data_IF_402897484954
#
_entry.id   IF_402897484954
#
_cell.length_a   1.000
_cell.length_b   1.000
_cell.length_c   1.000
_cell.angle_alpha   90.00
_cell.angle_beta   90.00
_cell.angle_gamma   90.00
#
_symmetry.space_group_name_H-M   'P 1'
#
loop_
_entity.id
_entity.type
_entity.pdbx_description
1 polymer ?
#
# COMPACT_ATOMS: atom_id res chain seq x y z
N UNK A 1 10.13 -9.34 -5.38
CA UNK A 1 9.36 -8.37 -4.91
C UNK A 1 9.56 -6.87 -4.58
N UNK A 2 8.60 -6.34 -4.87
CA UNK A 2 8.59 -4.39 -4.54
C UNK A 2 7.43 -3.97 -3.38
N UNK A 3 8.19 -3.28 -2.56
CA UNK A 3 8.07 -2.67 -1.28
C UNK A 3 8.52 -1.19 -1.51
N UNK A 4 7.21 -0.23 -1.32
CA UNK A 4 7.05 1.02 -1.13
C UNK A 4 6.88 1.67 0.02
N UNK A 5 8.34 2.16 0.61
CA UNK A 5 8.27 2.84 2.13
C UNK A 5 8.25 4.15 1.82
N UNK A 6 6.99 4.81 2.62
CA UNK A 6 6.63 6.02 2.12
C UNK A 6 7.35 6.60 3.36
N UNK A 7 8.39 7.28 3.14
CA UNK A 7 9.36 8.30 4.73
C UNK A 7 8.57 9.03 4.89
N UNK A 8 7.55 10.20 3.61
CA UNK A 8 7.31 11.63 4.44
C UNK A 8 6.00 11.69 3.17
N UNK A 9 5.01 11.90 3.51
CA UNK A 9 3.72 12.28 2.53
C UNK A 9 3.15 13.59 2.89
N UNK A 10 2.84 14.76 2.40
CA UNK A 10 2.06 16.03 2.35
C UNK A 10 1.86 16.40 0.95
N UNK A 11 0.70 17.35 1.24
CA UNK A 11 0.16 17.78 -0.30
C UNK A 11 1.26 18.42 -1.27
N UNK A 12 2.46 18.77 -0.55
CA UNK A 12 3.51 19.90 -1.23
C UNK A 12 4.73 18.38 -1.72
N UNK A 13 4.82 17.28 -1.23
CA UNK A 13 5.59 16.07 -1.64
C UNK A 13 5.21 14.88 -0.59
N UNK A 14 5.61 14.15 -1.75
CA UNK A 14 5.78 12.73 -1.05
C UNK A 14 7.11 11.85 -1.42
N UNK A 15 7.93 11.84 -0.88
CA UNK A 15 9.26 11.05 -0.52
C UNK A 15 9.05 9.43 -0.44
N UNK A 16 9.38 8.50 -1.25
CA UNK A 16 9.13 6.93 -1.06
C UNK A 16 10.35 6.36 -1.08
N UNK A 17 11.23 5.53 -1.04
CA UNK A 17 12.02 4.40 -0.97
C UNK A 17 10.75 2.64 -1.41
N UNK A 18 11.67 2.82 -2.67
CA UNK A 18 10.91 1.84 -3.28
C UNK A 18 11.78 0.73 -3.34
N UNK A 19 12.28 0.17 -2.70
CA UNK A 19 12.62 -1.48 -2.24
C UNK A 19 12.69 -2.54 -3.38
N UNK A 20 13.22 -2.63 -4.09
CA UNK A 20 13.41 -3.70 -5.25
C UNK A 20 14.03 -5.02 -5.24
N UNK A 21 12.91 -6.55 -4.57
CA UNK A 21 13.92 -7.48 -4.62
C UNK A 21 13.65 -8.39 -5.81
N UNK A 22 15.47 -8.73 -6.04
CA UNK A 22 15.68 -9.32 -7.42
C UNK A 22 16.99 -10.23 -7.37
N UNK A 23 15.92 -11.51 -7.76
CA UNK A 23 16.57 -12.73 -7.84
C UNK A 23 17.67 -12.59 -9.06
N UNK A 24 19.01 -13.35 -9.01
CA UNK A 24 19.74 -13.21 -9.93
C UNK A 24 20.51 -15.21 -9.75
N UNK A 25 20.39 -15.28 -11.04
CA UNK A 25 21.19 -16.67 -11.10
C UNK A 25 22.68 -16.04 -11.09
N UNK A 26 23.02 -15.10 -11.20
CA UNK A 26 24.37 -15.12 -11.99
C UNK A 26 25.17 -13.86 -11.52
N UNK A 27 25.85 -13.60 -10.98
CA UNK A 27 26.73 -11.98 -11.06
C UNK A 27 26.59 -11.00 -12.26
N UNK A 28 26.06 -9.97 -11.83
CA UNK A 28 26.18 -8.94 -13.11
C UNK A 28 26.58 -7.69 -12.91
N UNK A 29 27.50 -7.22 -13.48
CA UNK A 29 28.62 -5.51 -13.37
C UNK A 29 27.15 -4.62 -13.18
N UNK A 30 26.16 -5.05 -14.02
CA UNK A 30 25.63 -3.72 -14.40
C UNK A 30 23.80 -4.33 -14.79
N UNK A 31 23.23 -3.85 -13.85
CA UNK A 31 21.42 -3.22 -14.13
C UNK A 31 21.00 -2.64 -13.88
N UNK A 32 19.94 -1.95 -14.41
CA UNK A 32 18.85 -0.79 -14.78
C UNK A 32 17.41 -0.72 -13.87
N UNK A 33 17.18 -0.72 -12.41
CA UNK A 33 16.35 -1.19 -11.73
C UNK A 33 15.49 0.70 -12.01
N UNK A 34 14.68 0.49 -12.61
CA UNK A 34 13.73 1.73 -13.02
C UNK A 34 12.12 1.36 -11.95
N UNK A 35 11.45 2.42 -11.71
CA UNK A 35 10.16 2.52 -10.77
C UNK A 35 9.53 3.89 -11.93
N UNK A 36 8.54 3.52 -12.55
CA UNK A 36 7.61 4.43 -13.28
C UNK A 36 6.42 4.77 -13.00
N UNK A 37 5.60 5.29 -13.03
CA UNK A 37 4.23 6.06 -13.08
C UNK A 37 3.93 6.59 -14.63
N UNK A 38 3.95 6.25 -15.46
CA UNK A 38 3.54 7.13 -16.66
C UNK A 38 2.76 7.73 -16.82
N UNK A 39 1.62 7.19 -16.44
CA UNK A 39 0.49 7.87 -16.58
C UNK A 39 0.23 9.20 -15.83
N UNK A 40 1.19 9.70 -14.61
CA UNK A 40 1.69 10.78 -13.60
C UNK A 40 2.75 11.19 -13.96
N UNK A 41 3.35 10.80 -14.83
CA UNK A 41 4.84 11.18 -14.99
C UNK A 41 5.90 11.13 -14.52
N UNK A 42 5.50 10.23 -13.70
CA UNK A 42 7.11 9.99 -12.36
C UNK A 42 7.75 8.88 -13.35
N UNK A 43 8.98 9.51 -12.79
CA UNK A 43 10.19 8.35 -13.00
C UNK A 43 11.46 8.14 -12.41
N UNK A 44 12.12 7.36 -11.66
CA UNK A 44 13.42 7.08 -11.35
C UNK A 44 13.97 5.74 -11.52
N UNK A 45 15.62 5.77 -11.41
CA UNK A 45 16.53 4.56 -11.87
C UNK A 45 17.45 4.81 -11.17
N UNK A 46 17.90 3.74 -10.44
CA UNK A 46 19.66 3.23 -10.16
C UNK A 46 20.02 2.38 -11.13
N UNK A 47 21.55 2.26 -11.38
CA UNK A 47 22.25 1.71 -11.56
C UNK A 47 22.93 0.91 -10.67
N UNK A 48 22.93 -0.44 -10.77
CA UNK A 48 23.81 -1.29 -9.50
C UNK A 48 23.96 -2.50 -10.03
N UNK A 49 25.29 -3.26 -9.27
CA UNK A 49 25.32 -4.64 -9.66
C UNK A 49 24.79 -5.50 -9.12
N UNK A 50 24.60 -6.75 -9.51
CA UNK A 50 23.90 -7.57 -9.49
C UNK A 50 24.77 -9.07 -8.61
N UNK A 51 24.51 -9.29 -7.58
CA UNK A 51 25.09 -10.62 -7.04
C UNK A 51 24.69 -12.15 -7.55
N UNK A 52 24.78 -12.86 -7.83
CA UNK A 52 23.91 -14.64 -7.27
C UNK A 52 23.21 -14.97 -6.23
N UNK A 53 22.23 -14.68 -6.33
CA UNK A 53 21.25 -14.79 -5.15
C UNK A 53 20.34 -13.85 -5.18
N UNK A 54 20.18 -13.17 -3.75
CA UNK A 54 18.77 -12.37 -3.71
C UNK A 54 19.72 -10.88 -3.62
N UNK A 55 18.91 -9.89 -4.58
CA UNK A 55 19.55 -8.67 -3.92
C UNK A 55 18.40 -7.70 -3.87
N UNK A 56 18.74 -6.68 -3.17
CA UNK A 56 18.04 -5.47 -2.72
C UNK A 56 18.55 -4.40 -3.22
N UNK A 57 17.69 -3.79 -4.33
CA UNK A 57 18.11 -2.53 -4.97
C UNK A 57 16.83 -1.49 -4.40
N UNK A 58 17.33 -0.39 -3.85
CA UNK A 58 16.49 1.03 -3.55
C UNK A 58 16.40 2.09 -4.64
N UNK A 59 15.11 2.48 -4.59
CA UNK A 59 15.12 3.52 -5.71
C UNK A 59 14.62 4.54 -4.97
N UNK A 60 14.99 5.99 -4.53
CA UNK A 60 14.38 7.19 -4.52
C UNK A 60 13.14 7.69 -5.22
N UNK A 61 12.17 7.81 -4.56
CA UNK A 61 10.81 8.88 -5.58
C UNK A 61 10.87 9.89 -5.19
N UNK A 62 10.54 10.81 -5.45
CA UNK A 62 10.38 12.16 -4.91
C UNK A 62 9.67 12.78 -5.87
N UNK A 63 8.06 12.71 -5.47
CA UNK A 63 6.75 13.49 -5.93
C UNK A 63 6.70 14.59 -5.44
N UNK A 64 6.18 15.67 -6.09
CA UNK A 64 5.87 17.35 -5.78
C UNK A 64 4.65 17.40 -6.13
N UNK A 65 3.83 17.94 -5.32
CA UNK A 65 2.41 17.87 -5.34
C UNK A 65 1.71 16.22 -5.77
N UNK A 66 1.37 15.71 -5.00
CA UNK A 66 1.02 14.00 -4.69
C UNK A 66 -0.35 14.39 -5.01
N UNK A 67 -1.17 13.39 -5.60
CA UNK A 67 -2.68 13.39 -5.14
C UNK A 67 -2.41 12.06 -4.04
N UNK A 68 -2.96 12.25 -2.59
CA UNK A 68 -2.93 12.06 -1.51
C UNK A 68 -4.29 10.75 -2.05
N UNK A 69 -3.70 9.52 -1.15
CA UNK A 69 -5.24 8.59 -0.81
C UNK A 69 -5.71 9.18 0.49
N UNK A 70 -7.39 8.73 0.20
CA UNK A 70 -8.49 9.22 1.35
C UNK A 70 -9.21 8.49 1.37
N UNK A 71 -10.21 8.34 2.68
CA UNK A 71 -11.13 7.49 3.15
C UNK A 71 -12.31 8.31 2.45
N UNK A 72 -13.22 7.80 1.57
CA UNK A 72 -14.62 8.03 0.85
C UNK A 72 -14.77 9.12 1.66
N UNK A 73 -15.05 9.70 2.72
CA UNK A 73 -15.90 10.93 3.26
C UNK A 73 -14.63 12.11 3.35
N UNK A 74 -13.99 12.14 3.18
CA UNK A 74 -12.60 12.83 3.12
C UNK A 74 -12.18 13.45 1.71
N UNK A 75 -12.11 12.36 0.48
CA UNK A 75 -11.38 12.67 -0.92
C UNK A 75 -11.69 11.66 -1.04
N UNK A 76 -10.73 11.16 -2.49
CA UNK A 76 -10.80 10.82 -3.54
C UNK A 76 -9.68 9.42 -2.96
N UNK A 77 -10.06 8.02 -3.48
CA UNK A 77 -8.92 7.05 -2.70
C UNK A 77 -8.11 6.75 -3.88
N UNK A 78 -7.06 7.92 -4.28
CA UNK A 78 -6.47 7.73 -5.76
C UNK A 78 -4.99 7.24 -5.33
N UNK A 79 -4.86 6.07 -6.49
CA UNK A 79 -4.31 4.87 -6.33
C UNK A 79 -3.09 5.60 -7.42
N UNK A 80 -1.94 5.64 -7.16
CA UNK A 80 -0.97 5.45 -8.57
C UNK A 80 -0.50 4.64 -8.92
N UNK A 81 -0.36 3.66 -10.28
CA UNK A 81 -0.03 2.91 -10.95
C UNK A 81 1.44 2.69 -10.87
N UNK A 82 2.47 2.12 -10.24
CA UNK A 82 3.93 2.12 -10.31
C UNK A 82 4.26 0.26 -10.87
N UNK A 83 5.05 0.97 -12.41
CA UNK A 83 6.06 -0.27 -12.58
C UNK A 83 7.26 -0.44 -11.80
N UNK A 84 7.61 -1.67 -11.07
CA UNK A 84 9.08 -1.42 -10.95
C UNK A 84 9.83 -2.40 -11.96
N UNK A 85 10.59 -2.31 -12.88
CA UNK A 85 11.20 -3.06 -13.95
C UNK A 85 13.02 -3.02 -13.63
N UNK A 86 13.53 -4.39 -14.16
CA UNK A 86 14.82 -4.31 -13.75
C UNK A 86 15.23 -4.90 -15.38
N UNK A 87 16.55 -4.31 -16.13
CA UNK A 87 17.12 -4.55 -17.26
C UNK A 87 18.47 -5.06 -16.74
N UNK A 88 19.18 -6.04 -17.43
CA UNK A 88 20.62 -6.54 -17.50
C UNK A 88 21.11 -7.52 -18.61
N UNK A 89 21.62 -6.64 -19.54
CA UNK A 89 21.89 -7.17 -20.92
C UNK A 89 20.60 -7.23 -21.71
N UNK A 90 20.69 -8.52 -22.14
CA UNK A 90 19.17 -9.02 -22.51
C UNK A 90 17.94 -9.66 -21.50
N UNK A 91 18.48 -9.65 -20.57
CA UNK A 91 16.98 -10.00 -19.43
C UNK A 91 16.51 -8.69 -19.16
N UNK A 92 14.97 -9.01 -18.73
CA UNK A 92 14.56 -7.93 -18.16
C UNK A 92 13.19 -8.22 -17.30
N UNK A 93 12.65 -8.29 -15.74
CA UNK A 93 11.32 -8.20 -15.86
C UNK A 93 10.73 -7.02 -15.13
N UNK A 94 9.57 -7.09 -14.69
CA UNK A 94 9.16 -6.26 -14.32
C UNK A 94 7.47 -6.61 -12.94
N UNK A 95 7.54 -6.06 -12.31
CA UNK A 95 6.15 -5.70 -11.47
C UNK A 95 5.29 -4.83 -11.20
N UNK A 96 4.29 -4.91 -11.78
CA UNK A 96 3.04 -3.33 -11.56
C UNK A 96 2.12 -3.49 -10.25
N UNK A 97 2.27 -2.52 -9.53
CA UNK A 97 1.65 -2.13 -7.80
C UNK A 97 1.15 -1.39 -7.89
N UNK A 98 -0.33 -0.90 -7.61
CA UNK A 98 -1.09 0.20 -7.66
C UNK A 98 -1.18 0.79 -5.95
N UNK A 99 -0.47 1.90 -5.42
CA UNK A 99 -0.44 2.34 -4.24
C UNK A 99 -1.04 3.89 -3.69
N UNK A 100 -1.84 3.51 -2.78
CA UNK A 100 -2.06 4.90 -2.29
C UNK A 100 -1.06 5.80 -1.35
N UNK A 101 -0.69 6.92 -1.91
CA UNK A 101 0.06 7.96 -1.10
C UNK A 101 -0.49 8.48 0.12
N UNK A 102 -0.43 8.43 1.42
CA UNK A 102 -1.15 8.80 2.94
C UNK A 102 -0.36 8.79 3.69
N UNK A 103 -0.01 9.85 4.60
CA UNK A 103 0.06 9.53 5.91
C UNK A 103 -1.03 9.47 6.72
N UNK A 104 -0.50 8.24 7.31
CA UNK A 104 -1.47 7.79 8.55
C UNK A 104 -0.79 7.73 9.79
N UNK A 105 -1.55 8.65 11.29
CA UNK A 105 -0.77 8.47 12.30
C UNK A 105 -1.52 8.31 13.31
N UNK A 106 -1.33 7.65 14.07
CA UNK A 106 -2.23 6.95 15.64
C UNK A 106 -2.10 8.62 16.99
N UNK A 107 -2.65 9.51 17.17
CA UNK A 107 -2.49 10.71 17.80
C UNK A 107 -2.99 10.06 19.11
N UNK A 108 -1.90 10.58 20.21
CA UNK A 108 -1.54 10.03 21.33
C UNK A 108 -1.00 11.28 22.08
N UNK A 109 -1.86 12.45 22.30
CA UNK A 109 -1.03 13.03 23.16
C UNK A 109 -1.60 13.37 24.78
N UNK A 110 -0.73 13.50 25.39
CA UNK A 110 -1.40 13.76 26.75
C UNK A 110 -2.51 14.81 26.98
N UNK A 111 -3.07 14.85 27.83
CA UNK A 111 -4.35 15.97 27.96
C UNK A 111 -4.20 16.35 29.73
N UNK A 112 -5.25 17.35 29.72
CA UNK A 112 -5.21 17.39 31.62
C UNK A 112 -6.32 15.66 32.16
N UNK A 113 -6.75 15.26 31.38
CA UNK A 113 -7.68 14.12 31.87
C UNK A 113 -7.59 12.77 31.19
N UNK A 114 -6.15 12.79 30.71
CA UNK A 114 -5.61 11.38 30.20
C UNK A 114 -5.06 11.49 28.60
N UNK A 115 -5.06 10.54 27.88
CA UNK A 115 -4.66 10.77 26.59
C UNK A 115 -5.55 10.23 25.33
N UNK A 116 -5.53 11.38 24.18
CA UNK A 116 -6.04 11.09 23.12
C UNK A 116 -5.81 9.48 22.34
N UNK A 117 -6.52 9.14 21.74
CA UNK A 117 -6.48 7.78 21.04
C UNK A 117 -7.40 8.26 19.34
N UNK A 118 -6.93 8.93 18.65
CA UNK A 118 -7.50 8.85 17.55
C UNK A 118 -6.49 8.86 15.86
N UNK A 119 -7.27 8.76 15.11
CA UNK A 119 -6.22 8.44 14.32
C UNK A 119 -6.19 9.75 13.02
N UNK A 120 -5.24 10.08 12.74
CA UNK A 120 -5.45 11.00 11.39
C UNK A 120 -4.82 10.95 10.05
N UNK A 121 -5.36 11.40 9.48
CA UNK A 121 -4.95 10.82 7.60
C UNK A 121 -4.83 11.94 7.10
N UNK A 122 -3.63 12.08 6.56
CA UNK A 122 -2.98 13.17 5.85
C UNK A 122 -3.19 14.61 6.72
N UNK A 123 -3.23 14.38 8.03
CA UNK A 123 -3.25 15.51 8.88
C UNK A 123 -4.22 16.04 9.61
N UNK A 124 -5.58 15.08 8.76
CA UNK A 124 -7.16 15.38 9.03
C UNK A 124 -7.57 14.56 9.77
N UNK A 125 -8.14 14.76 11.36
CA UNK A 125 -8.49 13.83 12.37
C UNK A 125 -9.29 13.03 11.86
N UNK A 126 -9.40 11.37 11.84
CA UNK A 126 -10.45 10.58 11.24
C UNK A 126 -11.03 9.82 12.36
N UNK A 127 -12.49 9.83 12.45
CA UNK A 127 -13.53 8.65 13.25
C UNK A 127 -13.42 7.54 12.71
N UNK A 128 -12.70 6.41 13.33
CA UNK A 128 -12.73 5.24 12.66
C UNK A 128 -14.36 4.36 12.74
N UNK A 129 -14.81 4.36 11.59
CA UNK A 129 -16.01 4.13 11.19
C UNK A 129 -16.08 2.56 10.75
N UNK A 130 -16.63 1.43 11.84
CA UNK A 130 -16.36 0.43 11.05
C UNK A 130 -16.68 -1.29 11.87
N UNK A 131 -16.19 -1.99 11.53
CA UNK A 131 -16.62 -3.61 11.98
C UNK A 131 -15.08 -3.96 12.54
N UNK A 132 -15.52 -5.61 12.94
CA UNK A 132 -14.22 -6.47 12.40
C UNK A 132 -15.00 -7.26 11.82
N UNK A 133 -14.10 -7.36 11.22
CA UNK A 133 -14.03 -8.95 9.42
C UNK A 133 -13.51 -9.62 10.17
N UNK A 134 -14.13 -10.77 9.67
CA UNK A 134 -14.05 -12.50 9.71
C UNK A 134 -14.07 -13.01 8.52
N UNK A 135 -13.19 -14.48 8.49
CA UNK A 135 -13.49 -14.61 6.82
C UNK A 135 -14.74 -14.54 6.46
N UNK A 136 -15.03 -14.54 5.09
CA UNK A 136 -16.64 -14.70 5.12
C UNK A 136 -17.74 -16.39 4.37
N UNK A 137 -16.41 -16.86 4.39
CA UNK A 137 -16.99 -18.60 4.75
C UNK A 137 -15.57 -19.17 5.56
N UNK A 138 -16.10 -20.50 6.53
CA UNK A 138 -15.36 -21.42 7.15
C UNK A 138 -14.37 -22.59 5.92
N UNK A 139 -14.72 -21.98 4.37
CA UNK A 139 -13.84 -22.58 3.58
C UNK A 139 -13.14 -21.83 2.67
N UNK A 140 -11.92 -21.24 3.27
CA UNK A 140 -11.85 -20.16 2.50
C UNK A 140 -11.22 -20.27 0.64
N UNK A 141 -11.45 -21.11 -0.09
CA UNK A 141 -11.40 -21.24 -1.50
C UNK A 141 -12.76 -20.97 -2.11
N UNK A 142 -13.86 -20.67 -1.20
CA UNK A 142 -15.05 -20.66 -1.48
C UNK A 142 -15.47 -19.35 -1.68
N UNK A 143 -14.47 -18.65 -0.78
CA UNK A 143 -14.07 -16.69 -1.57
C UNK A 143 -13.82 -16.32 -2.56
N UNK A 144 -14.69 -16.14 -3.62
CA UNK A 144 -14.07 -15.59 -4.43
C UNK A 144 -14.06 -14.08 -4.65
N UNK A 145 -13.46 -13.18 -5.57
CA UNK A 145 -13.44 -11.98 -5.67
C UNK A 145 -14.75 -11.27 -5.80
N UNK A 146 -15.60 -11.96 -6.46
CA UNK A 146 -17.13 -11.35 -6.49
C UNK A 146 -17.68 -10.87 -4.49
N UNK A 147 -17.49 -12.20 -4.05
CA UNK A 147 -17.49 -11.97 -2.69
C UNK A 147 -17.14 -10.86 -1.92
N UNK A 148 -15.53 -11.05 -1.77
CA UNK A 148 -14.92 -9.95 -1.42
C UNK A 148 -15.46 -8.61 -1.90
N UNK A 149 -15.55 -8.54 -3.28
CA UNK A 149 -16.30 -7.02 -3.53
C UNK A 149 -17.86 -6.53 -3.26
N UNK A 150 -18.80 -7.42 -2.85
CA UNK A 150 -19.77 -7.50 -2.30
C UNK A 150 -20.02 -7.38 -0.84
N UNK A 151 -18.80 -7.70 0.08
CA UNK A 151 -18.58 -7.55 1.42
C UNK A 151 -18.18 -5.74 1.56
N UNK A 152 -16.83 -5.35 1.11
CA UNK A 152 -16.77 -4.46 0.43
C UNK A 152 -17.47 -3.31 0.60
N UNK A 153 -18.04 -3.45 -0.91
CA UNK A 153 -18.71 -2.40 -1.17
C UNK A 153 -20.01 -1.87 -0.41
N UNK A 154 -20.59 -2.91 0.09
CA UNK A 154 -21.58 -3.20 1.68
C UNK A 154 -21.37 -2.25 2.36
N UNK A 155 -19.70 -2.63 2.81
CA UNK A 155 -19.48 -1.49 3.82
C UNK A 155 -19.12 -0.49 3.79
N UNK A 156 -18.68 0.06 2.48
CA UNK A 156 -18.69 1.81 1.64
C UNK A 156 -20.04 2.09 1.82
N UNK A 157 -21.37 1.33 1.53
CA UNK A 157 -22.71 1.91 1.25
C UNK A 157 -23.08 2.47 2.84
N UNK A 158 -22.55 1.63 3.57
CA UNK A 158 -22.56 2.19 4.85
C UNK A 158 -22.12 3.07 5.75
N UNK A 159 -21.04 3.64 4.93
CA UNK A 159 -20.30 4.86 5.49
C UNK A 159 -18.83 4.22 6.45
N UNK A 160 -18.64 2.98 5.97
CA UNK A 160 -17.74 2.60 6.77
C UNK A 160 -16.78 3.13 6.23
N UNK A 161 -15.25 3.30 7.12
CA UNK A 161 -13.62 4.04 6.39
C UNK A 161 -12.39 3.32 6.97
N UNK A 162 -12.97 1.99 7.66
CA UNK A 162 -12.04 0.90 8.69
C UNK A 162 -12.68 -0.32 8.84
N UNK A 163 -12.11 -1.66 8.70
CA UNK A 163 -12.01 -2.89 8.88
C UNK A 163 -11.11 -3.17 9.43
N UNK A 164 -11.42 -4.21 10.91
CA UNK A 164 -10.64 -4.34 10.95
C UNK A 164 -10.30 -6.44 11.43
N UNK A 165 -9.84 -6.43 10.18
CA UNK A 165 -9.10 -8.02 9.73
C UNK A 165 -8.75 -9.14 11.53
N UNK A 166 -9.81 -9.64 11.86
CA UNK A 166 -9.64 -9.94 13.07
C UNK A 166 -8.62 -11.29 13.28
N UNK A 167 -7.82 -10.98 14.18
CA UNK A 167 -6.34 -11.90 14.48
C UNK A 167 -7.08 -13.67 14.41
N UNK A 168 -8.31 -13.84 14.69
CA UNK A 168 -8.53 -15.27 14.95
C UNK A 168 -9.40 -15.54 13.61
N UNK A 169 -8.62 -15.07 12.42
CA UNK A 169 -9.14 -15.75 11.30
C UNK A 169 -7.96 -15.60 10.42
N UNK A 170 -7.74 -15.18 9.01
CA UNK A 170 -6.88 -15.34 8.41
C UNK A 170 -6.34 -13.86 7.87
N UNK A 171 -4.60 -14.06 7.02
CA UNK A 171 -4.66 -13.12 5.99
C UNK A 171 -5.23 -13.22 4.94
N UNK A 172 -6.01 -12.46 4.51
CA UNK A 172 -7.07 -12.39 3.71
C UNK A 172 -6.07 -12.45 2.11
N UNK A 173 -6.84 -12.59 1.01
CA UNK A 173 -6.17 -12.41 -0.15
C UNK A 173 -5.67 -11.02 -0.58
N UNK A 174 -4.70 -10.93 -1.66
CA UNK A 174 -4.35 -9.51 -1.72
C UNK A 174 -5.47 -9.05 -2.63
N UNK A 175 -6.41 -9.59 -3.02
CA UNK A 175 -7.70 -8.70 -3.73
C UNK A 175 -8.86 -7.81 -2.74
N UNK A 176 -9.07 -9.05 -1.25
CA UNK A 176 -9.38 -7.92 0.01
C UNK A 176 -8.60 -6.31 0.10
N UNK A 177 -7.16 -6.61 0.02
CA UNK A 177 -6.94 -5.24 0.60
C UNK A 177 -6.65 -4.29 -1.15
N UNK A 178 -6.39 -4.81 -2.17
CA UNK A 178 -6.76 -3.75 -3.28
C UNK A 178 -8.40 -3.41 -3.54
N UNK A 179 -9.34 -3.82 -2.89
CA UNK A 179 -10.31 -3.77 -2.85
C UNK A 179 -10.63 -2.44 -1.73
N UNK A 180 -9.83 -2.60 -0.63
CA UNK A 180 -10.45 -1.20 0.11
C UNK A 180 -9.43 -0.51 0.08
N UNK A 181 -7.65 -0.38 -0.81
CA UNK A 181 -7.52 0.77 -1.54
C UNK A 181 -8.59 1.69 -1.94
N UNK A 182 -8.81 0.48 -3.09
CA UNK A 182 -10.03 1.65 -4.28
C UNK A 182 -10.97 2.42 -3.74
N UNK A 183 -11.78 1.58 -2.96
CA UNK A 183 -12.96 2.33 -1.87
C UNK A 183 -12.50 2.80 -0.95
N UNK A 184 -11.21 3.38 -0.59
CA UNK A 184 -11.23 4.46 0.47
C UNK A 184 -11.36 4.06 1.84
N UNK A 185 -11.09 2.49 2.04
CA UNK A 185 -11.29 1.64 3.59
C UNK A 185 -10.15 1.82 3.66
N UNK A 186 -9.88 2.05 5.27
CA UNK A 186 -8.62 1.78 6.08
C UNK A 186 -8.97 -0.01 6.42
N UNK A 187 -7.79 -0.34 6.99
CA UNK A 187 -7.13 -2.09 7.05
C UNK A 187 -6.60 -1.56 8.77
N UNK A 188 -7.30 -2.37 9.44
CA UNK A 188 -6.84 -2.57 11.19
C UNK A 188 -6.37 -4.32 11.03
N UNK A 189 -4.70 -4.28 10.81
CA UNK A 189 -4.57 -5.62 10.31
C UNK A 189 -4.35 -6.51 11.94
N UNK A 190 -4.90 -7.00 12.67
CA UNK A 190 -4.19 -7.64 13.62
C UNK A 190 -3.29 -8.96 12.70
N UNK A 191 -2.32 -9.17 13.90
CA UNK A 191 -1.72 -10.32 13.56
C UNK A 191 -2.36 -11.83 13.78
N UNK A 192 -1.76 -13.02 12.98
CA UNK A 192 -2.78 -14.19 13.67
C UNK A 192 -2.38 -14.49 14.81
N UNK A 193 -3.03 -15.55 15.43
CA UNK A 193 -2.77 -16.23 16.49
C UNK A 193 -3.10 -17.83 16.24
#
# INVERSE_FOLDING_TARGET
>A
DVFYRQQEVTARRARVEVEVEIASVRDLAEAVVTVASPGEGIEASVTAPLRSGINKVTVPLDIASPKLWWTRELGEPHLYEFRASVAAGDASDSRTTRIGLRSLRLVRDKVADGTTFYFELNGEPLFAKGANYIPCDVFLPRVTRAVYEKTIDDAAAVNMNMLRVWGGGVYEDDVFYELCDERGILVWQDFMF
#
